data_IF_308414449392
#
_entry.id   IF_308414449392
#
_cell.length_a   1.000
_cell.length_b   1.000
_cell.length_c   1.000
_cell.angle_alpha   90.00
_cell.angle_beta   90.00
_cell.angle_gamma   90.00
#
_symmetry.space_group_name_H-M   'P 1'
#
loop_
_entity.id
_entity.type
_entity.pdbx_description
1 polymer ?
#
# COMPACT_ATOMS: atom_id res chain seq x y z
N UNK A 1 -13.19 5.44 -34.13
CA UNK A 1 -13.76 6.14 -33.63
C UNK A 1 -14.28 5.59 -32.61
N UNK A 2 -13.53 5.94 -31.25
CA UNK A 2 -13.48 4.92 -30.03
C UNK A 2 -14.67 5.52 -29.37
N UNK A 3 -16.29 5.84 -29.63
CA UNK A 3 -17.03 6.24 -28.82
C UNK A 3 -17.05 5.63 -26.80
N UNK A 4 -16.70 6.33 -26.59
CA UNK A 4 -17.03 5.97 -25.10
C UNK A 4 -18.38 6.13 -24.71
N UNK A 5 -18.80 4.94 -24.97
CA UNK A 5 -20.54 5.01 -24.17
C UNK A 5 -20.72 5.14 -22.72
N UNK A 6 -20.87 6.33 -22.44
CA UNK A 6 -21.11 6.90 -20.87
C UNK A 6 -22.47 5.70 -20.43
N UNK A 7 -22.11 4.29 -20.10
CA UNK A 7 -23.01 3.62 -19.45
C UNK A 7 -22.98 3.85 -17.86
N UNK A 8 -23.96 4.56 -17.42
CA UNK A 8 -24.21 4.36 -16.41
C UNK A 8 -25.07 3.41 -15.60
N UNK A 9 -23.96 2.52 -15.13
CA UNK A 9 -24.28 1.07 -14.79
C UNK A 9 -24.21 1.22 -13.20
N UNK A 10 -25.75 0.60 -13.02
CA UNK A 10 -25.79 0.70 -11.46
C UNK A 10 -24.82 -0.74 -10.70
N UNK A 11 -24.71 -0.54 -9.19
CA UNK A 11 -23.95 -1.91 -8.75
C UNK A 11 -24.42 -3.00 -8.88
N UNK A 12 -26.04 -3.24 -8.92
CA UNK A 12 -26.75 -4.15 -9.12
C UNK A 12 -26.58 -4.78 -10.70
N UNK A 13 -26.31 -3.88 -11.33
CA UNK A 13 -26.43 -4.27 -12.90
C UNK A 13 -24.92 -4.85 -12.81
N UNK A 14 -23.72 -4.53 -12.47
CA UNK A 14 -22.40 -4.58 -12.24
C UNK A 14 -22.17 -5.97 -12.14
N UNK A 15 -23.08 -6.59 -10.89
CA UNK A 15 -23.08 -7.92 -9.69
C UNK A 15 -23.50 -8.37 -10.92
N UNK A 16 -24.96 -8.00 -11.76
CA UNK A 16 -25.17 -9.04 -12.68
C UNK A 16 -24.64 -9.89 -13.82
N UNK A 17 -23.54 -8.73 -14.36
CA UNK A 17 -22.53 -9.31 -15.04
C UNK A 17 -21.28 -10.15 -14.58
N UNK A 18 -20.68 -9.76 -13.51
CA UNK A 18 -19.95 -10.87 -13.29
C UNK A 18 -20.14 -11.72 -12.69
N UNK A 19 -21.61 -12.04 -11.85
CA UNK A 19 -22.49 -13.70 -11.15
C UNK A 19 -22.39 -14.41 -12.93
N UNK A 20 -22.41 -13.59 -14.31
CA UNK A 20 -22.71 -14.79 -15.81
C UNK A 20 -20.91 -15.31 -15.80
N UNK A 21 -19.71 -14.55 -15.52
CA UNK A 21 -18.86 -14.92 -15.65
C UNK A 21 -18.36 -16.52 -15.59
N UNK A 22 -17.69 -16.65 -16.20
CA UNK A 22 -16.71 -18.37 -16.29
C UNK A 22 -15.95 -18.36 -14.68
N UNK A 23 -15.86 -19.40 -14.07
CA UNK A 23 -15.15 -19.90 -12.90
C UNK A 23 -13.60 -19.09 -13.14
N UNK A 24 -12.83 -19.15 -14.54
CA UNK A 24 -11.79 -18.45 -14.75
C UNK A 24 -11.57 -17.05 -14.77
N UNK A 25 -12.93 -16.56 -15.17
CA UNK A 25 -12.72 -15.16 -15.16
C UNK A 25 -13.60 -14.36 -14.19
N UNK A 26 -14.16 -14.85 -12.75
CA UNK A 26 -14.07 -14.39 -11.70
C UNK A 26 -13.34 -14.08 -10.91
N UNK A 27 -12.02 -16.07 -11.37
CA UNK A 27 -10.69 -15.49 -10.57
C UNK A 27 -9.50 -14.59 -10.64
N UNK A 28 -9.52 -14.18 -11.83
CA UNK A 28 -8.75 -13.11 -12.57
C UNK A 28 -9.19 -11.81 -12.25
N UNK A 29 -10.83 -11.66 -12.29
CA UNK A 29 -11.34 -10.34 -11.77
C UNK A 29 -11.30 -10.35 -10.35
N UNK A 30 -11.02 -11.34 -9.26
CA UNK A 30 -10.67 -11.53 -7.51
C UNK A 30 -9.72 -10.45 -7.88
N UNK A 31 -8.51 -11.07 -8.46
CA UNK A 31 -6.95 -10.90 -8.55
C UNK A 31 -6.86 -9.28 -8.71
N UNK A 32 -7.45 -8.83 -9.96
CA UNK A 32 -7.37 -7.41 -10.10
C UNK A 32 -8.34 -6.50 -9.12
N UNK A 33 -9.00 -7.00 -8.52
CA UNK A 33 -9.77 -6.04 -7.61
C UNK A 33 -9.05 -6.25 -5.79
N UNK A 34 -8.55 -7.02 -5.98
CA UNK A 34 -7.67 -7.27 -4.79
C UNK A 34 -6.27 -6.42 -4.53
N UNK A 35 -5.90 -6.40 -5.86
CA UNK A 35 -4.89 -5.87 -6.14
C UNK A 35 -5.07 -3.80 -5.70
N UNK A 36 -5.96 -3.49 -6.33
CA UNK A 36 -7.06 -2.55 -6.26
C UNK A 36 -6.99 -2.24 -4.83
N UNK A 37 -7.85 -2.73 -4.21
CA UNK A 37 -8.05 -2.95 -2.62
C UNK A 37 -6.57 -2.79 -1.40
N UNK A 38 -5.17 -3.53 -2.18
CA UNK A 38 -3.98 -3.71 -1.65
C UNK A 38 -3.72 -2.08 -1.96
N UNK A 39 -3.67 -1.28 -2.89
CA UNK A 39 -3.37 -0.37 -3.20
C UNK A 39 -3.48 0.88 -2.63
N UNK A 40 -5.14 0.84 -2.56
CA UNK A 40 -6.02 2.05 -1.68
C UNK A 40 -5.28 1.80 -0.47
N UNK A 41 -5.36 0.48 0.21
CA UNK A 41 -4.99 0.52 1.88
C UNK A 41 -3.59 0.91 1.58
N UNK A 42 -2.61 0.59 1.10
CA UNK A 42 -0.89 0.79 1.35
C UNK A 42 -1.09 2.52 1.03
N UNK A 43 -2.03 3.08 0.36
CA UNK A 43 -2.29 4.69 -0.10
C UNK A 43 -2.30 5.29 1.29
N UNK A 44 -3.74 4.43 1.77
CA UNK A 44 -4.07 4.99 2.73
C UNK A 44 -3.34 5.35 4.01
N UNK A 45 -2.57 4.09 4.55
CA UNK A 45 -1.73 4.08 5.24
C UNK A 45 -0.59 5.05 5.07
N UNK A 46 0.00 5.09 3.77
CA UNK A 46 1.36 6.03 3.27
C UNK A 46 0.90 7.53 3.91
N UNK A 47 -0.40 7.94 3.23
CA UNK A 47 -1.17 9.35 3.36
C UNK A 47 -1.24 9.27 4.92
N UNK A 48 -1.69 8.39 6.58
CA UNK A 48 -2.03 8.54 7.62
C UNK A 48 -0.61 8.69 7.84
N UNK A 49 0.93 8.23 7.79
CA UNK A 49 2.06 8.37 8.48
C UNK A 49 2.54 9.90 7.19
N UNK A 50 1.70 10.56 6.29
CA UNK A 50 2.80 11.38 5.14
C UNK A 50 2.50 12.72 6.88
N UNK A 51 3.32 13.37 6.79
CA UNK A 51 3.45 14.80 7.38
C UNK A 51 4.47 15.31 7.09
N UNK A 52 4.16 16.73 7.36
CA UNK A 52 5.14 17.77 6.63
C UNK A 52 6.22 18.45 7.64
N UNK A 53 5.81 17.90 9.16
CA UNK A 53 6.55 18.28 9.94
C UNK A 53 7.95 17.56 9.97
N UNK A 54 7.81 16.20 9.23
CA UNK A 54 9.57 15.51 9.33
C UNK A 54 10.32 15.92 8.45
N UNK A 55 11.35 16.85 8.72
CA UNK A 55 12.73 17.40 7.96
C UNK A 55 13.46 16.03 7.96
N UNK A 56 14.55 15.72 6.73
CA UNK A 56 15.25 14.96 6.44
C UNK A 56 16.49 15.17 7.62
N UNK A 57 16.88 16.24 8.35
CA UNK A 57 18.00 16.08 9.43
C UNK A 57 17.32 15.71 10.68
N UNK A 58 16.16 15.76 11.18
CA UNK A 58 15.57 15.16 12.07
C UNK A 58 15.45 13.63 11.69
N UNK A 59 14.99 13.15 10.94
CA UNK A 59 15.69 11.71 10.57
C UNK A 59 17.15 11.20 10.63
N UNK A 60 17.74 11.98 10.10
CA UNK A 60 19.09 11.68 10.30
C UNK A 60 19.95 11.35 12.22
N UNK A 61 19.09 12.90 12.58
CA UNK A 61 19.49 12.98 13.63
C UNK A 61 19.00 11.24 14.85
N UNK A 62 17.75 11.03 14.69
CA UNK A 62 17.59 9.52 15.52
C UNK A 62 18.03 8.37 14.71
N UNK A 63 18.39 8.00 13.39
CA UNK A 63 18.89 7.73 13.05
C UNK A 63 20.53 7.02 13.42
N UNK A 64 21.22 8.47 13.79
CA UNK A 64 22.77 8.44 14.11
C UNK A 64 22.68 7.94 15.67
N UNK A 65 21.75 8.36 15.83
CA UNK A 65 21.43 8.56 17.90
C UNK A 65 21.06 6.70 17.93
N UNK A 66 20.43 5.97 17.60
CA UNK A 66 20.24 5.05 17.42
C UNK A 66 21.43 4.01 17.11
N UNK A 67 22.21 4.14 15.86
CA UNK A 67 23.40 3.44 15.34
C UNK A 67 24.42 3.86 16.66
N UNK A 68 24.34 4.99 16.53
CA UNK A 68 25.85 5.20 18.01
C UNK A 68 25.06 3.86 19.15
N UNK A 69 23.73 4.01 19.54
CA UNK A 69 23.61 2.99 21.09
C UNK A 69 24.09 1.48 20.23
N UNK A 70 23.95 1.07 19.01
CA UNK A 70 23.42 -0.61 18.51
C UNK A 70 25.17 -0.49 18.72
N UNK A 71 26.18 0.35 18.66
CA UNK A 71 27.40 0.21 18.64
C UNK A 71 28.06 0.05 19.86
N UNK A 72 27.98 0.94 20.27
CA UNK A 72 28.38 1.42 22.18
C UNK A 72 27.85 -0.03 22.45
N UNK A 73 26.77 -0.60 22.38
CA UNK A 73 26.28 -1.83 23.10
C UNK A 73 27.17 -3.08 22.45
N UNK A 74 27.60 -3.05 21.04
CA UNK A 74 27.97 -4.01 20.36
C UNK A 74 29.69 -4.13 21.10
N UNK A 75 30.50 -2.81 21.17
CA UNK A 75 31.46 -2.84 21.61
C UNK A 75 31.45 -3.23 23.42
N UNK A 76 30.53 -3.26 24.04
CA UNK A 76 30.45 -3.52 25.66
C UNK A 76 30.22 -4.88 25.26
N UNK A 77 29.71 -5.71 24.36
CA UNK A 77 30.07 -7.20 24.40
C UNK A 77 31.29 -7.88 23.71
N UNK A 78 32.00 -6.98 23.25
CA UNK A 78 33.41 -7.84 22.45
C UNK A 78 34.69 -7.63 23.79
N UNK A 79 34.16 -7.40 24.79
CA UNK A 79 35.54 -7.15 26.09
C UNK A 79 35.35 -8.48 27.10
N UNK A 80 35.62 -9.46 26.24
CA UNK A 80 36.73 -11.27 27.36
C UNK A 80 37.58 -11.49 26.69
#
# INVERSE_FOLDING_TARGET
MKTALQIDLTFEQVLSVVRQLSKREKLRLSKELKMEAIDSRLSRLLNEFKTDDLDENTITEEVESVRQELYGKQKHQGHF
#
